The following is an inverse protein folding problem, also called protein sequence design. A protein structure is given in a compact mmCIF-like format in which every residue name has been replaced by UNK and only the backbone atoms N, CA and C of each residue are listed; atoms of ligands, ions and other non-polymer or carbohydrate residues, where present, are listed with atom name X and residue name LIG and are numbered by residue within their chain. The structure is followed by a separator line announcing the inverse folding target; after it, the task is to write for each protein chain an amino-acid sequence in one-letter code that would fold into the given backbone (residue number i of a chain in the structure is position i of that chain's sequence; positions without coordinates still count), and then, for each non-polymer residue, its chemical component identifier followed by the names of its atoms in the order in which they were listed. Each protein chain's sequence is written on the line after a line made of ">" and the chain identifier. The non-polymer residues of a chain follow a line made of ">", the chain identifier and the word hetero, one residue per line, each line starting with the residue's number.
data_IF_815224642442
#
_entry.id   IF_815224642442
#
_cell.length_a   1.000
_cell.length_b   1.000
_cell.length_c   1.000
_cell.angle_alpha   90.00
_cell.angle_beta   90.00
_cell.angle_gamma   90.00
#
_symmetry.space_group_name_H-M   'P 1'
#
loop_
_entity.id
_entity.type
_entity.pdbx_description
1 polymer ?
#
# COMPACT_ATOMS: atom_id res chain seq x y z
N UNK A 1 6.36 -12.52 3.72
CA UNK A 1 5.06 -13.28 3.66
C UNK A 1 4.30 -13.33 2.69
N UNK A 2 4.03 -11.89 2.06
CA UNK A 2 2.69 -11.89 1.14
C UNK A 2 2.93 -12.45 -0.35
N UNK A 3 4.51 -12.80 -0.70
CA UNK A 3 4.66 -13.29 -2.29
C UNK A 3 4.44 -14.87 -1.59
N UNK A 4 4.76 -15.39 -0.16
CA UNK A 4 4.85 -17.06 0.03
C UNK A 4 2.82 -17.04 0.65
N UNK A 5 2.29 -16.38 -0.12
CA UNK A 5 0.95 -16.44 0.19
C UNK A 5 0.20 -16.05 -0.96
N UNK A 6 0.66 -15.93 -2.15
CA UNK A 6 -0.35 -15.38 -3.11
C UNK A 6 -0.98 -15.34 -3.58
N UNK A 7 -2.31 -16.38 -3.12
CA UNK A 7 -3.19 -16.84 -3.47
C UNK A 7 -4.25 -16.57 -2.31
N UNK A 8 -3.70 -15.69 -1.23
CA UNK A 8 -4.77 -14.62 -0.35
C UNK A 8 -4.93 -13.42 -1.47
N UNK A 9 -3.73 -12.90 -2.20
CA UNK A 9 -3.83 -11.56 -2.95
C UNK A 9 -4.47 -11.53 -4.08
N UNK A 10 -4.07 -12.67 -4.48
CA UNK A 10 -4.78 -12.81 -5.75
C UNK A 10 -6.43 -12.63 -6.30
N UNK A 11 -6.23 -11.63 -7.24
CA UNK A 11 -7.43 -10.59 -7.65
C UNK A 11 -8.39 -10.51 -6.50
N UNK A 12 -7.35 -9.62 -5.18
CA UNK A 12 -8.24 -8.70 -4.20
C UNK A 12 -7.71 -7.17 -4.84
N UNK A 13 -8.32 -6.30 -3.84
CA UNK A 13 -8.36 -5.11 -3.55
C UNK A 13 -7.59 -5.14 -2.25
N UNK A 14 -6.42 -4.08 -2.11
CA UNK A 14 -5.60 -4.04 -1.68
C UNK A 14 -5.22 -2.42 -0.89
N UNK A 15 -5.39 -2.46 0.46
CA UNK A 15 -4.69 -0.80 1.07
C UNK A 15 -3.50 -1.00 1.71
N UNK A 16 -2.60 -0.64 0.87
CA UNK A 16 -0.95 -0.44 1.69
C UNK A 16 -1.39 1.30 2.57
N UNK A 17 -1.29 0.74 4.17
CA UNK A 17 -1.60 2.31 4.88
C UNK A 17 -0.27 2.86 5.12
N UNK A 18 0.17 3.80 4.75
CA UNK A 18 1.40 4.43 5.13
C UNK A 18 2.42 3.61 4.18
N UNK A 19 2.33 3.87 3.00
CA UNK A 19 3.45 3.15 1.77
C UNK A 19 4.77 3.48 1.74
N UNK A 20 4.70 4.75 2.13
CA UNK A 20 6.31 5.37 2.00
C UNK A 20 6.47 5.06 1.05
N UNK A 21 7.88 4.58 0.39
CA UNK A 21 7.93 4.69 -1.14
C UNK A 21 7.40 3.13 -1.73
N UNK A 22 6.92 2.49 -0.93
CA UNK A 22 5.33 1.32 -1.47
C UNK A 22 6.06 0.61 -1.64
N UNK A 23 7.01 -0.39 -0.90
CA UNK A 23 7.48 -1.20 -1.34
C UNK A 23 6.38 -2.34 -1.32
N UNK A 24 5.57 -2.32 -0.20
CA UNK A 24 4.76 -3.68 0.36
C UNK A 24 3.15 -3.48 -0.46
N UNK A 25 3.13 -2.14 -1.61
CA UNK A 25 2.54 -1.84 -2.77
C UNK A 25 3.00 -2.89 -3.85
N UNK A 26 4.39 -2.80 -4.38
CA UNK A 26 4.91 -3.68 -5.78
C UNK A 26 5.25 -5.07 -4.79
N UNK A 27 5.07 -5.28 -3.79
CA UNK A 27 4.69 -6.84 -3.28
C UNK A 27 3.48 -7.62 -2.94
N UNK A 28 2.34 -6.62 -3.28
CA UNK A 28 1.44 -6.89 -3.14
C UNK A 28 0.93 -7.09 -4.88
N UNK A 29 1.22 -5.94 -5.70
CA UNK A 29 0.79 -6.19 -6.89
C UNK A 29 1.62 -7.41 -7.46
N UNK A 30 2.80 -7.88 -7.49
CA UNK A 30 3.54 -9.02 -7.89
C UNK A 30 3.06 -10.03 -7.15
N UNK A 31 2.11 -10.07 -6.07
CA UNK A 31 1.33 -11.14 -5.69
C UNK A 31 0.05 -11.14 -6.44
N UNK A 32 -0.53 -10.83 -7.63
CA UNK A 32 -1.31 -10.72 -8.69
C UNK A 32 -2.51 -9.79 -7.71
N UNK A 33 -2.66 -8.66 -6.89
CA UNK A 33 -3.44 -8.20 -6.43
C UNK A 33 -4.40 -7.34 -7.46
N UNK A 34 -5.61 -7.46 -7.63
CA UNK A 34 -6.09 -7.25 -8.39
C UNK A 34 -5.73 -5.54 -8.69
N UNK A 35 -5.80 -4.84 -7.72
CA UNK A 35 -5.80 -3.15 -7.45
C UNK A 35 -4.79 -3.05 -6.33
N UNK A 36 -3.94 -2.42 -6.11
CA UNK A 36 -3.80 -1.43 -4.61
C UNK A 36 -3.47 -0.15 -4.61
N UNK A 37 -4.14 0.18 -3.73
CA UNK A 37 -4.18 1.99 -2.91
C UNK A 37 -3.04 1.85 -2.03
N UNK A 38 -2.30 2.31 -2.19
CA UNK A 38 -0.92 2.76 -1.55
C UNK A 38 -0.96 4.33 -1.40
N UNK A 39 -1.36 4.08 0.06
CA UNK A 39 -2.49 6.05 0.73
C UNK A 39 -0.68 6.04 1.65
N UNK A 40 -0.54 7.66 1.41
CA UNK A 40 0.70 8.32 2.54
C UNK A 40 0.20 9.55 2.49
N UNK A 41 0.72 10.14 3.68
CA UNK A 41 0.42 11.69 3.86
C UNK A 41 1.38 12.62 3.32
N UNK A 42 2.45 12.13 3.72
CA UNK A 42 3.75 12.96 3.86
C UNK A 42 4.08 12.47 1.88
N UNK A 43 5.14 13.63 1.54
CA UNK A 43 5.52 14.06 0.23
C UNK A 43 6.62 13.14 -0.25
N UNK A 44 6.63 11.71 0.63
CA UNK A 44 7.36 10.62 0.03
C UNK A 44 6.63 9.73 -1.26
N UNK A 45 5.54 10.15 -0.89
CA UNK A 45 4.16 9.60 -1.90
C UNK A 45 4.53 10.04 -3.27
N UNK A 46 5.37 11.14 -3.62
CA UNK A 46 5.96 11.38 -5.21
C UNK A 46 6.89 10.73 -5.80
N UNK A 47 7.99 10.38 -4.84
CA UNK A 47 8.91 9.45 -4.88
C UNK A 47 8.32 7.95 -5.24
N UNK A 48 7.42 7.62 -4.46
CA UNK A 48 6.51 6.51 -4.86
C UNK A 48 6.01 6.19 -5.79
N UNK A 49 5.47 7.34 -6.39
CA UNK A 49 5.10 7.45 -7.92
C UNK A 49 5.85 7.58 -8.78
N UNK A 50 7.04 7.46 -8.57
CA UNK A 50 8.27 7.66 -9.57
C UNK A 50 8.78 6.08 -9.91
N UNK A 51 9.03 5.82 -8.37
CA UNK A 51 9.25 4.41 -8.33
C UNK A 51 8.11 3.06 -8.99
N UNK A 52 6.72 3.40 -8.46
CA UNK A 52 6.13 2.35 -9.17
C UNK A 52 5.76 2.91 -11.12
N UNK A 53 6.33 3.97 -11.55
CA UNK A 53 6.43 3.99 -12.40
C UNK A 53 7.36 3.59 -13.72
N UNK A 54 8.71 3.80 -12.88
CA UNK A 54 10.22 2.84 -13.13
C UNK A 54 9.96 1.23 -13.13
N UNK A 55 8.81 0.96 -12.35
CA UNK A 55 8.81 -0.42 -12.31
C UNK A 55 7.33 -1.53 -13.17
N UNK A 56 6.89 0.16 -14.02
CA UNK A 56 5.63 0.03 -14.65
C UNK A 56 4.36 -1.24 -13.79
N UNK A 57 4.55 -0.67 -12.85
CA UNK A 57 3.79 -1.06 -12.14
C UNK A 57 2.13 -0.10 -11.83
N UNK A 58 2.10 1.10 -13.12
CA UNK A 58 1.23 2.01 -12.52
C UNK A 58 -0.21 1.52 -13.09
N UNK A 59 -0.19 0.59 -13.95
CA UNK A 59 -1.81 0.01 -14.32
C UNK A 59 -2.97 -0.63 -12.83
N UNK A 60 -1.52 -1.02 -11.80
CA UNK A 60 -1.91 -2.19 -11.00
C UNK A 60 -1.75 -0.97 -9.54
N UNK A 61 -0.89 -0.37 -9.05
CA UNK A 61 -0.75 0.19 -7.73
C UNK A 61 -1.21 2.00 -8.56
N UNK A 62 -2.21 2.43 -7.47
CA UNK A 62 -2.33 4.17 -7.31
C UNK A 62 -2.23 4.22 -5.98
N UNK A 63 -1.07 5.08 -6.12
CA UNK A 63 -0.96 5.91 -4.92
C UNK A 63 -2.33 7.26 -4.73
N UNK A 64 -2.29 7.53 -3.64
CA UNK A 64 -3.11 8.59 -2.73
C UNK A 64 -2.05 9.11 -1.83
N UNK A 65 -2.26 10.59 -1.99
CA UNK A 65 -1.63 11.66 -0.94
C UNK A 65 -2.77 11.92 -0.06
N UNK A 66 -2.82 11.63 1.50
CA UNK A 66 -3.71 12.01 2.04
C UNK A 66 -3.03 10.82 3.49
N UNK A 67 -4.45 11.49 4.79
CA UNK A 67 -4.70 10.58 5.89
C UNK A 67 -5.77 9.90 5.32
N UNK A 68 -5.74 8.52 6.18
CA UNK A 68 -6.73 7.45 6.20
C UNK A 68 -7.98 8.22 6.84
N UNK A 69 -7.78 9.00 7.53
CA UNK A 69 -8.94 9.44 8.56
C UNK A 69 -9.87 10.76 7.44
N UNK A 70 -9.12 11.25 6.61
CA UNK A 70 -9.61 11.93 5.93
C UNK A 70 -10.07 11.87 4.54
N UNK A 71 -9.56 10.83 3.90
CA UNK A 71 -9.73 9.94 2.92
C UNK A 71 -10.69 9.08 2.53
N UNK A 72 -11.35 9.20 1.30
CA UNK A 72 -12.83 8.19 0.83
C UNK A 72 -12.41 7.29 -0.34
N UNK A 73 -12.08 5.99 0.47
CA UNK A 73 -12.02 5.36 -0.84
C UNK A 73 -13.72 4.92 -1.01
N UNK A 74 -13.23 5.08 -2.86
CA UNK A 74 -14.76 4.16 -3.34
C UNK A 74 -15.13 2.79 -2.77
N UNK A 75 -14.18 2.20 -2.77
CA UNK A 75 -14.98 0.47 -2.27
C UNK A 75 -14.20 0.11 -1.79
N UNK A 76 -14.63 -0.82 -0.57
CA UNK A 76 -14.47 -1.53 0.40
C UNK A 76 -13.01 -2.42 0.15
N UNK A 77 -11.62 -2.79 0.49
CA UNK A 77 -10.31 -3.30 0.60
C UNK A 77 -10.78 -4.88 0.84
N UNK A 78 -10.43 -5.64 0.38
CA UNK A 78 -9.93 -7.10 0.66
C UNK A 78 -8.96 -7.18 2.07
N UNK A 79 -8.33 -6.69 1.61
CA UNK A 79 -6.74 -6.69 2.30
C UNK A 79 -6.19 -5.10 3.07
N UNK A 80 -6.04 -5.08 3.99
CA UNK A 80 -5.13 -4.06 4.43
C UNK A 80 -3.33 -4.91 4.75
N UNK A 81 -2.55 -3.87 4.30
CA UNK A 81 -1.11 -4.07 4.65
C UNK A 81 -0.45 -3.11 5.25
N UNK A 82 0.02 -2.90 5.85
CA UNK A 82 0.77 -1.52 6.50
C UNK A 82 1.78 -2.01 7.46
N UNK A 83 3.14 -1.44 7.63
CA UNK A 83 4.01 -1.53 8.73
C UNK A 83 3.85 0.00 9.82
N UNK A 84 3.01 -0.40 10.59
CA UNK A 84 2.81 0.50 11.53
C UNK A 84 3.70 0.08 12.95
N UNK A 85 4.04 -0.86 13.43
CA UNK A 85 5.41 -0.92 14.27
C UNK A 85 6.11 -0.13 14.61
N UNK A 86 6.12 0.48 15.71
CA UNK A 86 6.99 1.12 15.89
C UNK A 86 8.16 0.70 17.37
N UNK A 87 9.15 1.58 18.09
CA UNK A 87 9.93 1.08 18.64
C UNK A 87 8.87 -0.08 20.20
N UNK A 88 9.36 -0.78 20.47
CA UNK A 88 8.61 -1.65 21.37
C UNK A 88 7.34 -1.81 21.22
N UNK A 89 6.81 -2.11 19.73
CA UNK A 89 5.24 -2.14 19.07
C UNK A 89 4.49 -0.87 18.98
N UNK A 90 4.64 -0.10 20.32
CA UNK A 90 3.50 0.75 20.18
C UNK A 90 4.12 2.46 20.22
N UNK A 91 5.46 2.46 20.23
CA UNK A 91 6.05 3.99 20.41
C UNK A 91 5.71 4.46 18.75
N UNK A 92 5.28 5.54 18.42
CA UNK A 92 5.03 6.54 17.18
C UNK A 92 3.45 6.19 16.82
N UNK A 93 2.65 5.47 17.84
CA UNK A 93 1.39 5.50 17.79
C UNK A 93 0.51 5.45 16.55
N UNK A 94 0.98 4.62 15.25
CA UNK A 94 0.51 4.56 14.38
C UNK A 94 -1.14 3.32 14.44
N UNK A 95 -1.30 2.68 14.86
CA UNK A 95 -2.12 1.49 15.34
C UNK A 95 -3.19 2.28 15.99
#
# INVERSE_FOLDING_TARGET
>A
AILNNKDTFKDKLVLDLGCGTGILSMFSATAEAKKVFALDQSEVIYHAMDIIRENNMEDKISPIKGRLEDTKLENKVDIIVSEWMGYFLLFEGML
#
